data_IF_314965154140
#
_entry.id   IF_314965154140
#
_cell.length_a   1.000
_cell.length_b   1.000
_cell.length_c   1.000
_cell.angle_alpha   90.00
_cell.angle_beta   90.00
_cell.angle_gamma   90.00
#
_symmetry.space_group_name_H-M   'P 1'
#
loop_
_entity.id
_entity.type
_entity.pdbx_description
1 polymer ?
#
# COMPACT_ATOMS: atom_id res chain seq x y z
N UNK A 1 -12.30 -35.04 4.76
CA UNK A 1 -12.65 -33.59 4.79
C UNK A 1 -11.62 -32.47 4.18
N UNK A 2 -12.05 -32.12 2.86
CA UNK A 2 -10.78 -31.38 2.47
C UNK A 2 -10.22 -30.44 3.26
N UNK A 3 -8.48 -30.31 3.76
CA UNK A 3 -8.45 -28.87 4.12
C UNK A 3 -8.99 -27.45 3.88
N UNK A 4 -9.86 -26.62 4.99
CA UNK A 4 -9.99 -25.43 4.64
C UNK A 4 -8.98 -24.55 4.47
N UNK A 5 -9.07 -24.07 3.06
CA UNK A 5 -7.77 -23.47 2.57
C UNK A 5 -8.16 -21.63 3.38
N UNK A 6 -7.03 -21.93 4.16
CA UNK A 6 -7.02 -20.27 4.63
C UNK A 6 -6.78 -19.29 3.71
N UNK A 7 -7.73 -18.34 4.03
CA UNK A 7 -7.48 -16.44 2.97
C UNK A 7 -5.86 -16.50 3.55
N UNK A 8 -4.60 -15.68 2.90
CA UNK A 8 -4.52 -14.83 2.87
C UNK A 8 -4.50 -13.85 3.46
N UNK A 9 -5.53 -12.67 3.38
CA UNK A 9 -5.82 -11.47 3.89
C UNK A 9 -7.49 -12.23 3.96
N UNK A 10 -7.83 -12.04 5.17
CA UNK A 10 -9.30 -11.66 5.94
C UNK A 10 -9.47 -10.73 6.55
N UNK A 11 -11.19 -10.08 6.22
CA UNK A 11 -11.20 -8.59 6.43
C UNK A 11 -12.77 -8.79 6.83
N UNK A 12 -12.99 -8.74 8.43
CA UNK A 12 -14.19 -8.72 8.72
C UNK A 12 -14.89 -7.38 9.41
N UNK A 13 -16.08 -6.92 9.06
CA UNK A 13 -16.89 -6.10 9.75
C UNK A 13 -16.00 -4.61 9.47
N UNK A 14 -15.06 -4.81 8.70
CA UNK A 14 -13.83 -3.21 8.47
C UNK A 14 -14.81 -2.09 8.10
N UNK A 15 -14.95 -1.13 9.60
CA UNK A 15 -15.44 0.34 9.03
C UNK A 15 -14.05 1.45 9.38
N UNK A 16 -14.22 2.20 7.99
CA UNK A 16 -13.33 3.63 8.71
C UNK A 16 -14.04 4.73 8.37
N UNK A 17 -14.58 5.46 9.67
CA UNK A 17 -15.12 7.00 9.97
C UNK A 17 -14.25 7.97 9.99
N UNK A 18 -14.42 9.06 9.23
CA UNK A 18 -13.68 10.35 9.07
C UNK A 18 -14.36 11.23 9.85
N UNK A 19 -13.92 12.10 11.16
CA UNK A 19 -14.87 12.94 11.77
C UNK A 19 -14.93 14.53 10.72
N UNK A 20 -16.37 15.36 10.46
CA UNK A 20 -16.34 16.02 9.69
C UNK A 20 -15.91 17.01 10.50
N UNK A 21 -14.68 18.38 10.27
CA UNK A 21 -14.34 19.32 10.66
C UNK A 21 -15.58 20.11 11.43
N UNK A 22 -15.79 20.44 13.17
CA UNK A 22 -17.04 21.27 13.27
C UNK A 22 -16.27 22.51 13.61
N UNK A 23 -16.78 23.00 12.68
CA UNK A 23 -16.62 24.84 13.25
C UNK A 23 -17.25 25.11 14.89
N UNK A 24 -16.19 26.72 15.28
CA UNK A 24 -16.64 27.12 16.39
C UNK A 24 -17.83 27.21 16.97
N UNK A 25 -18.85 27.45 16.24
CA UNK A 25 -20.42 27.30 16.46
C UNK A 25 -21.06 25.91 16.70
N UNK A 26 -20.65 25.35 16.12
CA UNK A 26 -21.01 23.97 15.76
C UNK A 26 -20.28 23.12 17.55
N UNK A 27 -19.45 23.68 18.01
CA UNK A 27 -18.68 23.28 19.73
C UNK A 27 -19.38 23.93 20.35
N UNK A 28 -19.70 25.25 20.58
CA UNK A 28 -20.67 25.93 21.53
C UNK A 28 -22.02 25.97 21.65
N UNK A 29 -22.50 25.37 20.24
CA UNK A 29 -24.05 24.31 20.49
C UNK A 29 -24.09 23.08 20.79
N UNK A 30 -22.98 22.25 21.25
CA UNK A 30 -22.74 20.96 21.53
C UNK A 30 -23.29 20.00 20.45
N UNK A 31 -23.16 20.70 19.18
CA UNK A 31 -23.61 19.13 18.48
C UNK A 31 -23.14 18.26 18.93
N UNK A 32 -23.75 16.94 17.82
CA UNK A 32 -22.86 15.50 17.58
C UNK A 32 -21.81 15.88 16.51
N UNK A 33 -20.75 14.77 16.76
CA UNK A 33 -19.83 15.12 15.56
C UNK A 33 -20.34 14.25 14.98
N UNK A 34 -20.23 14.94 13.41
CA UNK A 34 -20.84 13.96 12.22
C UNK A 34 -19.56 13.38 11.46
N UNK A 35 -19.79 12.16 10.90
CA UNK A 35 -18.41 11.45 11.02
C UNK A 35 -18.94 11.00 9.14
N UNK A 36 -17.72 11.22 7.99
CA UNK A 36 -17.99 10.40 7.10
C UNK A 36 -17.57 9.14 7.24
N UNK A 37 -18.35 8.02 6.40
CA UNK A 37 -18.82 6.67 6.41
C UNK A 37 -17.72 6.04 5.18
N UNK A 38 -16.71 6.22 5.65
CA UNK A 38 -15.82 5.83 3.73
C UNK A 38 -15.97 4.31 3.79
N UNK A 39 -15.75 3.56 5.09
CA UNK A 39 -15.74 2.22 4.78
C UNK A 39 -16.82 2.09 6.10
N UNK A 40 -18.08 1.04 5.26
CA UNK A 40 -19.18 0.55 6.54
C UNK A 40 -19.31 -0.81 6.74
N UNK A 41 -18.58 -1.44 7.24
CA UNK A 41 -18.87 -2.94 7.14
C UNK A 41 -18.59 -4.28 6.36
N UNK A 42 -17.21 -3.52 5.59
CA UNK A 42 -17.01 -4.32 4.69
C UNK A 42 -16.31 -5.94 5.04
N UNK A 43 -16.49 -6.80 4.37
CA UNK A 43 -15.88 -7.97 4.92
C UNK A 43 -16.22 -9.04 3.66
N UNK A 44 -14.74 -9.67 3.31
CA UNK A 44 -14.13 -10.71 2.26
C UNK A 44 -13.05 -11.57 2.70
N UNK A 45 -12.63 -12.25 1.45
CA UNK A 45 -11.22 -12.93 2.15
C UNK A 45 -10.67 -13.12 0.73
N UNK A 46 -9.57 -12.97 0.92
CA UNK A 46 -8.25 -13.44 -0.12
C UNK A 46 -7.43 -14.33 -0.26
N UNK A 47 -7.57 -14.82 -1.12
CA UNK A 47 -6.91 -16.33 -1.18
C UNK A 47 -5.56 -16.36 -2.06
N UNK A 48 -4.85 -17.33 -1.78
CA UNK A 48 -3.33 -17.65 -2.55
C UNK A 48 -3.38 -17.65 -3.68
N UNK A 49 -2.75 -17.08 -4.65
CA UNK A 49 -2.82 -17.04 -6.19
C UNK A 49 -4.07 -16.43 -6.73
N UNK A 50 -4.94 -15.69 -5.92
CA UNK A 50 -6.15 -15.16 -6.20
C UNK A 50 -5.65 -13.59 -6.70
N UNK A 51 -6.31 -13.48 -8.04
CA UNK A 51 -6.61 -11.88 -8.25
C UNK A 51 -7.83 -11.20 -8.10
N UNK A 52 -7.89 -10.89 -6.37
CA UNK A 52 -9.13 -9.82 -5.93
C UNK A 52 -9.34 -8.35 -6.86
N UNK A 53 -10.27 -8.17 -7.06
CA UNK A 53 -10.72 -6.70 -7.87
C UNK A 53 -12.27 -6.22 -6.74
N UNK A 54 -11.88 -5.06 -6.18
CA UNK A 54 -12.80 -4.33 -5.63
C UNK A 54 -13.23 -3.07 -6.73
N UNK A 55 -14.07 -2.86 -6.86
CA UNK A 55 -14.46 -2.04 -8.37
C UNK A 55 -15.69 -1.30 -7.44
N UNK A 56 -15.64 -0.27 -7.88
CA UNK A 56 -16.72 0.97 -7.56
C UNK A 56 -16.84 2.28 -8.33
N UNK A 57 -17.79 3.31 -8.07
CA UNK A 57 -17.63 4.77 -8.44
C UNK A 57 -16.38 5.55 -7.48
N UNK A 58 -15.86 6.28 -7.93
CA UNK A 58 -15.22 7.21 -7.48
C UNK A 58 -15.57 7.88 -6.12
N UNK A 59 -14.79 7.86 -4.70
CA UNK A 59 -15.38 8.39 -3.62
C UNK A 59 -15.72 7.57 -2.86
N UNK A 60 -16.21 5.94 -3.66
CA UNK A 60 -16.97 4.77 -2.85
C UNK A 60 -16.08 3.97 -1.72
N UNK A 61 -14.68 4.70 -1.60
CA UNK A 61 -14.19 3.78 -0.17
C UNK A 61 -13.40 3.16 -0.65
N UNK A 62 -13.03 2.64 -1.67
CA UNK A 62 -11.68 1.71 -2.30
C UNK A 62 -10.34 2.26 -2.18
N UNK A 63 -9.81 2.78 -2.03
CA UNK A 63 -8.84 3.53 -1.50
C UNK A 63 -8.59 3.24 -0.19
N UNK A 64 -9.18 3.98 0.62
CA UNK A 64 -9.49 4.15 2.24
C UNK A 64 -9.22 2.45 2.64
N UNK A 65 -10.10 1.55 1.98
CA UNK A 65 -10.41 -0.30 2.41
C UNK A 65 -8.86 -0.30 2.30
N UNK A 66 -7.95 -0.17 0.77
CA UNK A 66 -6.79 -1.17 0.65
C UNK A 66 -6.26 -0.47 1.82
N UNK A 67 -5.88 0.96 1.73
CA UNK A 67 -5.11 1.91 3.00
C UNK A 67 -5.45 1.48 4.69
N UNK A 68 -6.85 0.71 4.58
CA UNK A 68 -7.06 0.07 6.34
C UNK A 68 -6.59 -1.06 6.03
N UNK A 69 -6.16 -1.49 5.16
CA UNK A 69 -6.01 -3.10 5.21
C UNK A 69 -4.16 -3.21 5.53
N UNK A 70 -3.56 -2.55 5.30
CA UNK A 70 -2.44 -1.94 5.11
C UNK A 70 -1.61 -1.37 6.55
N UNK A 71 -2.84 -1.38 7.67
CA UNK A 71 -2.95 -0.19 8.93
C UNK A 71 -2.42 1.06 8.45
N UNK A 72 -2.29 1.80 7.21
CA UNK A 72 -1.67 3.09 6.96
C UNK A 72 -2.56 4.20 7.52
N UNK A 73 -4.13 3.86 7.43
CA UNK A 73 -4.74 4.52 7.91
C UNK A 73 -5.80 3.03 9.25
N UNK A 74 -5.73 3.33 10.79
CA UNK A 74 -6.77 2.81 11.47
C UNK A 74 -8.05 2.66 11.65
N UNK A 75 -8.46 1.87 11.10
CA UNK A 75 -9.81 1.30 11.27
C UNK A 75 -10.44 1.94 12.39
N UNK A 76 -11.95 2.20 12.20
CA UNK A 76 -12.74 2.40 13.55
C UNK A 76 -13.38 1.30 14.18
N UNK A 77 -13.47 0.22 13.56
CA UNK A 77 -13.82 -0.75 13.98
C UNK A 77 -13.56 -2.03 12.71
N UNK A 78 -13.98 -3.27 13.50
CA UNK A 78 -13.64 -4.66 12.49
C UNK A 78 -12.27 -5.36 12.65
N UNK A 79 -11.82 -6.02 12.18
CA UNK A 79 -10.96 -7.32 11.72
C UNK A 79 -10.28 -7.39 10.83
N UNK A 80 -8.89 -7.23 10.51
CA UNK A 80 -7.85 -8.01 9.55
C UNK A 80 -6.81 -8.65 9.89
N UNK A 81 -6.78 -10.04 9.50
CA UNK A 81 -5.99 -11.37 9.16
C UNK A 81 -5.33 -11.41 8.32
N UNK A 82 -3.80 -11.59 8.33
CA UNK A 82 -2.71 -12.05 7.80
C UNK A 82 -2.36 -13.24 7.88
N UNK A 83 -2.75 -13.91 7.08
CA UNK A 83 -2.54 -15.53 7.36
C UNK A 83 -2.61 -16.22 8.85
N UNK A 84 -3.96 -15.77 9.26
CA UNK A 84 -4.62 -15.85 10.80
C UNK A 84 -4.28 -15.30 11.40
N UNK A 85 -3.14 -14.34 11.53
CA UNK A 85 -3.25 -13.29 12.51
C UNK A 85 -3.68 -12.13 12.39
N UNK A 86 -4.12 -11.71 13.62
CA UNK A 86 -5.22 -10.17 13.98
C UNK A 86 -3.78 -9.03 13.63
N UNK A 87 -3.72 -8.46 12.53
CA UNK A 87 -3.06 -7.28 12.33
C UNK A 87 -3.12 -6.08 12.95
N UNK A 88 -4.42 -6.20 13.32
CA UNK A 88 -4.93 -5.03 14.53
C UNK A 88 -3.58 -5.15 15.68
N UNK A 89 -3.44 -6.16 16.38
CA UNK A 89 -2.61 -7.01 17.73
C UNK A 89 -1.06 -6.59 16.93
N UNK A 90 -0.76 -6.62 15.74
CA UNK A 90 0.61 -6.25 15.31
C UNK A 90 1.62 -4.94 16.36
N UNK A 91 2.31 -5.51 17.11
CA UNK A 91 3.48 -4.39 17.09
C UNK A 91 4.08 -3.87 16.12
N UNK A 92 4.87 -2.18 15.91
CA UNK A 92 5.61 -1.72 15.47
C UNK A 92 6.65 -2.88 14.53
N UNK A 93 7.34 -3.49 14.70
CA UNK A 93 7.81 -4.69 13.91
C UNK A 93 7.27 -5.58 13.07
N UNK A 94 6.01 -6.19 13.81
CA UNK A 94 5.33 -7.22 13.14
C UNK A 94 5.13 -6.34 12.04
N UNK A 95 4.12 -5.19 12.00
CA UNK A 95 3.76 -4.07 11.12
C UNK A 95 4.57 -3.79 10.09
N UNK A 96 5.86 -3.87 10.53
CA UNK A 96 7.17 -3.25 9.43
C UNK A 96 7.16 -4.51 8.83
N UNK A 97 7.31 -6.02 9.35
CA UNK A 97 7.21 -7.25 8.35
C UNK A 97 5.83 -7.67 7.68
N UNK A 98 4.84 -6.90 8.37
CA UNK A 98 4.05 -7.04 7.48
C UNK A 98 3.69 -6.44 6.04
N UNK A 99 4.23 -4.88 6.09
CA UNK A 99 3.65 -4.00 5.29
C UNK A 99 4.89 -4.86 4.41
N UNK A 100 5.94 -4.97 4.46
CA UNK A 100 7.48 -5.84 3.33
C UNK A 100 6.45 -6.79 2.76
N UNK A 101 5.32 -7.65 3.08
CA UNK A 101 4.61 -8.88 2.49
C UNK A 101 4.01 -7.74 1.37
N UNK A 102 3.38 -6.93 1.91
CA UNK A 102 2.09 -6.46 1.51
C UNK A 102 2.33 -4.90 0.88
N UNK A 103 3.08 -4.75 -0.14
CA UNK A 103 3.07 -3.94 -1.10
C UNK A 103 2.01 -3.22 -1.42
N UNK A 104 2.42 -2.00 -1.41
CA UNK A 104 1.13 -0.96 -1.99
C UNK A 104 1.45 0.03 -3.34
N UNK A 105 0.79 0.41 -4.40
CA UNK A 105 1.16 0.85 -5.55
C UNK A 105 0.00 2.26 -5.68
N UNK A 106 0.37 2.94 -5.44
CA UNK A 106 -0.38 4.01 -5.52
C UNK A 106 -0.91 4.86 -6.59
N UNK A 107 -2.50 5.57 -6.95
CA UNK A 107 -2.92 5.10 -8.13
C UNK A 107 -2.04 6.62 -9.03
N UNK A 108 -1.66 7.71 -8.42
CA UNK A 108 -0.61 8.38 -8.67
C UNK A 108 0.82 8.03 -8.70
N UNK A 109 1.64 7.36 -9.82
CA UNK A 109 2.58 7.61 -9.09
C UNK A 109 3.79 8.50 -8.65
N UNK A 110 2.94 9.69 -9.45
CA UNK A 110 4.10 10.93 -9.14
C UNK A 110 3.82 11.38 -7.64
N UNK A 111 2.85 11.71 -7.31
CA UNK A 111 2.90 11.73 -5.71
C UNK A 111 3.75 10.48 -4.59
N UNK A 112 3.80 9.23 -5.56
CA UNK A 112 4.43 8.45 -4.91
C UNK A 112 5.65 8.29 -4.55
N UNK A 113 6.31 8.91 -5.84
CA UNK A 113 7.91 8.93 -5.92
C UNK A 113 8.79 9.72 -5.74
N UNK A 114 9.37 10.23 -5.21
CA UNK A 114 10.48 11.74 -4.70
C UNK A 114 11.00 11.60 -5.72
N UNK A 115 10.64 13.22 -6.33
CA UNK A 115 11.35 13.85 -7.72
C UNK A 115 12.69 14.25 -7.21
N UNK A 116 13.27 14.21 -6.28
CA UNK A 116 14.56 14.47 -5.94
C UNK A 116 15.28 13.29 -6.41
N UNK A 117 15.13 11.61 -5.72
CA UNK A 117 15.55 10.86 -6.46
C UNK A 117 15.83 10.65 -7.53
N UNK A 118 17.02 9.46 -7.90
CA UNK A 118 16.80 8.64 -9.48
C UNK A 118 16.47 7.60 -9.02
N UNK A 119 15.82 6.73 -9.84
CA UNK A 119 15.30 6.03 -10.49
C UNK A 119 15.95 4.71 -9.74
N UNK A 120 16.98 4.43 -9.55
CA UNK A 120 18.12 3.44 -8.85
C UNK A 120 17.55 3.82 -7.39
N UNK A 121 17.70 5.41 -6.64
CA UNK A 121 17.61 5.54 -5.46
C UNK A 121 16.37 5.16 -4.86
N UNK A 122 15.05 5.34 -5.76
CA UNK A 122 13.69 4.96 -5.27
C UNK A 122 13.72 3.40 -5.49
N UNK A 123 14.04 2.72 -5.84
CA UNK A 123 14.06 1.48 -6.16
C UNK A 123 14.75 0.70 -5.35
N UNK A 124 15.90 1.25 -4.60
CA UNK A 124 17.22 0.85 -3.56
C UNK A 124 16.54 1.03 -2.20
N UNK A 125 15.10 2.00 -2.45
CA UNK A 125 14.94 2.23 -0.54
C UNK A 125 14.15 1.21 0.14
N UNK A 126 13.16 0.80 -0.35
CA UNK A 126 12.78 -0.90 0.26
C UNK A 126 13.92 -1.67 0.47
N UNK A 127 15.03 -2.02 -0.06
CA UNK A 127 15.92 -2.77 0.04
C UNK A 127 16.79 -2.11 1.78
N UNK A 128 17.37 -0.63 1.39
CA UNK A 128 18.08 -0.28 2.14
C UNK A 128 17.45 0.18 3.83
N UNK A 129 15.92 0.09 3.78
CA UNK A 129 14.92 0.18 4.52
C UNK A 129 14.75 -0.82 5.57
N UNK A 130 14.56 -2.07 5.22
CA UNK A 130 14.64 -3.72 5.44
C UNK A 130 16.00 -4.21 5.86
N UNK A 131 16.92 -3.32 5.24
CA UNK A 131 18.56 -3.90 5.55
C UNK A 131 18.66 -4.99 4.94
N UNK A 132 18.21 -5.30 3.59
CA UNK A 132 18.47 -6.35 2.88
C UNK A 132 20.00 -6.14 1.83
N UNK A 133 20.71 -7.25 2.04
CA UNK A 133 21.67 -7.37 1.00
C UNK A 133 23.24 -6.37 1.08
N UNK A 134 24.28 -6.45 0.49
CA UNK A 134 25.12 -5.62 0.40
C UNK A 134 24.72 -4.78 -0.53
N UNK A 135 25.93 -3.79 -0.91
CA UNK A 135 25.31 -2.48 -1.86
C UNK A 135 25.32 -3.20 -3.51
N UNK A 136 26.53 -4.31 -3.49
CA UNK A 136 26.27 -4.68 -4.94
C UNK A 136 25.38 -5.74 -5.16
N UNK A 137 24.44 -6.47 -4.45
CA UNK A 137 23.89 -7.54 -4.10
C UNK A 137 22.40 -6.33 -4.42
N UNK A 138 22.12 -5.65 -3.63
CA UNK A 138 20.92 -4.20 -4.25
C UNK A 138 21.13 -3.73 -5.62
N UNK A 139 22.57 -3.54 -5.88
CA UNK A 139 22.36 -3.00 -7.47
C UNK A 139 21.62 -3.82 -8.24
N UNK A 140 22.51 -5.43 -8.12
CA UNK A 140 21.57 -6.54 -9.09
C UNK A 140 20.32 -6.35 -8.68
N UNK A 141 19.54 -6.45 -8.00
CA UNK A 141 18.37 -6.70 -7.13
C UNK A 141 17.70 -5.61 -8.33
N UNK A 142 18.40 -4.50 -8.04
CA UNK A 142 17.29 -2.99 -8.36
C UNK A 142 17.76 -3.36 -10.23
N UNK A 143 18.43 -4.00 -10.54
CA UNK A 143 18.29 -3.58 -12.18
C UNK A 143 17.49 -4.84 -12.60
N UNK A 144 17.72 -5.78 -11.98
CA UNK A 144 16.24 -6.94 -12.38
C UNK A 144 14.71 -6.37 -12.03
N UNK A 145 14.94 -5.70 -11.36
CA UNK A 145 13.25 -5.40 -11.16
C UNK A 145 12.88 -4.33 -11.99
N UNK A 146 14.15 -3.51 -13.03
CA UNK A 146 13.65 -2.83 -13.57
C UNK A 146 13.66 -3.42 -15.02
N UNK A 147 14.49 -4.34 -15.00
CA UNK A 147 14.16 -5.19 -16.38
C UNK A 147 12.70 -6.03 -16.62
N UNK A 148 12.37 -6.60 -15.15
CA UNK A 148 11.19 -7.00 -14.76
C UNK A 148 9.42 -6.63 -15.22
N UNK A 149 9.94 -4.98 -15.25
CA UNK A 149 8.90 -4.04 -15.27
C UNK A 149 9.41 -2.94 -16.95
N UNK A 150 10.05 -4.07 -17.77
CA UNK A 150 10.76 -3.71 -19.60
C UNK A 150 11.02 -2.20 -19.06
N UNK A 151 11.76 -2.00 -18.29
CA UNK A 151 12.88 -0.69 -18.47
C UNK A 151 13.75 -1.14 -18.75
N UNK A 152 14.12 -1.40 -20.35
CA UNK A 152 15.45 -2.07 -21.06
C UNK A 152 15.95 -0.95 -21.60
N UNK A 153 17.66 -1.21 -21.75
CA UNK A 153 18.65 -1.35 -20.97
C UNK A 153 18.37 -0.45 -19.63
N UNK A 154 18.10 -1.59 -18.52
CA UNK A 154 18.10 -0.42 -17.11
C UNK A 154 19.07 0.72 -16.85
N UNK A 155 20.42 0.34 -17.43
CA UNK A 155 20.83 1.66 -17.42
C UNK A 155 20.96 3.14 -17.97
N UNK A 156 19.87 2.96 -18.91
CA UNK A 156 19.25 4.10 -19.10
C UNK A 156 18.64 4.85 -18.17
N UNK A 157 18.02 4.27 -17.09
CA UNK A 157 17.01 4.66 -16.06
C UNK A 157 17.57 5.17 -14.95
N UNK A 158 18.26 4.71 -14.76
CA UNK A 158 19.08 3.99 -13.28
C UNK A 158 19.59 5.57 -12.69
N UNK A 159 19.96 6.77 -13.64
CA UNK A 159 20.42 7.67 -13.23
C UNK A 159 19.10 9.19 -13.35
N UNK A 160 18.07 8.90 -14.21
CA UNK A 160 17.02 9.46 -14.36
C UNK A 160 16.36 9.66 -13.07
N UNK A 161 15.18 10.79 -12.97
CA UNK A 161 14.67 11.10 -12.10
C UNK A 161 13.19 11.22 -12.41
N UNK A 162 12.17 11.04 -11.81
CA UNK A 162 10.27 10.61 -12.38
C UNK A 162 10.33 12.24 -13.49
N UNK A 163 10.83 13.49 -13.14
CA UNK A 163 10.56 14.34 -14.23
C UNK A 163 10.52 13.77 -15.60
N UNK A 164 11.74 13.37 -15.66
CA UNK A 164 12.36 12.67 -17.32
C UNK A 164 12.04 11.67 -17.78
N UNK A 165 11.06 10.98 -17.08
CA UNK A 165 10.02 10.23 -17.33
C UNK A 165 8.96 10.13 -18.04
N UNK A 166 8.49 9.06 -18.96
CA UNK A 166 6.60 8.88 -19.12
C UNK A 166 6.44 8.64 -18.32
N UNK A 167 4.41 8.96 -18.25
CA UNK A 167 3.54 8.57 -17.54
C UNK A 167 3.90 7.03 -16.83
N UNK A 168 3.74 6.32 -18.10
CA UNK A 168 4.18 4.68 -18.66
C UNK A 168 5.25 4.51 -17.63
N UNK A 169 6.00 4.59 -17.55
CA UNK A 169 7.74 4.61 -17.38
C UNK A 169 7.69 4.71 -15.79
N UNK A 170 7.08 5.73 -15.26
CA UNK A 170 6.83 6.33 -13.51
C UNK A 170 5.54 5.14 -13.25
N UNK A 171 5.03 4.98 -13.85
CA UNK A 171 3.97 3.61 -13.28
C UNK A 171 4.79 2.48 -13.47
N UNK A 172 5.82 1.76 -14.07
CA UNK A 172 6.34 0.86 -14.01
C UNK A 172 7.82 0.89 -13.15
N UNK A 173 8.54 1.65 -12.84
CA UNK A 173 9.17 2.51 -11.84
C UNK A 173 8.43 1.98 -10.39
N UNK A 174 7.21 2.55 -10.01
CA UNK A 174 6.40 2.10 -8.99
C UNK A 174 6.45 1.24 -8.68
N UNK A 175 6.03 0.29 -9.85
CA UNK A 175 5.97 -1.73 -9.81
C UNK A 175 7.02 -2.12 -9.30
N UNK A 176 8.19 -1.65 -10.10
CA UNK A 176 9.37 -2.02 -9.28
C UNK A 176 9.99 -1.72 -8.18
N UNK A 177 9.64 -0.85 -7.29
CA UNK A 177 9.93 -0.28 -6.09
C UNK A 177 8.74 -1.35 -5.29
N UNK A 178 7.61 -1.88 -5.85
CA UNK A 178 6.61 -2.80 -5.17
C UNK A 178 6.72 -4.27 -5.19
N UNK A 179 7.86 -4.84 -6.09
CA UNK A 179 8.06 -5.78 -6.38
C UNK A 179 9.63 -6.36 -5.62
N UNK A 180 9.96 -5.41 -5.13
CA UNK A 180 11.51 -6.09 -4.37
C UNK A 180 11.78 -5.73 -3.07
#
# INVERSE_FOLDING_TARGET
MLPLVEPVIRVINLKKYFPVRAGLLDILRRKPRLYIRAVDGVTFDIYEKEVFCLAGESGCGKTTTGRTILRLIEPTDGKIFFKGEDVLNYTNEELKNFRRRAQIIFQDPYESLNPMMTVYSIVEEPLKVHKIGSKEERYDMVMRALEDVELKPPEDFIHRRPHELSGGQRQRVAIARALI
#
